data_IF_408207247927
#
_entry.id   IF_408207247927
#
_cell.length_a   1.000
_cell.length_b   1.000
_cell.length_c   1.000
_cell.angle_alpha   90.00
_cell.angle_beta   90.00
_cell.angle_gamma   90.00
#
_symmetry.space_group_name_H-M   'P 1'
#
loop_
_entity.id
_entity.type
_entity.pdbx_description
1 polymer ?
#
# COMPACT_ATOMS: atom_id res chain seq x y z
N UNK A 1 -0.99 -26.81 -44.97
CA UNK A 1 -2.04 -27.35 -45.25
C UNK A 1 -2.79 -27.12 -46.46
N UNK A 2 -3.01 -26.24 -47.41
CA UNK A 2 -3.66 -26.14 -48.41
C UNK A 2 -3.36 -26.57 -49.37
N UNK A 3 -1.81 -26.95 -49.72
CA UNK A 3 -0.68 -27.74 -50.47
C UNK A 3 -1.43 -29.25 -50.60
N UNK A 4 -1.95 -30.01 -50.06
CA UNK A 4 -2.44 -31.25 -49.75
C UNK A 4 -3.97 -31.26 -50.02
N UNK A 5 -4.60 -29.71 -49.98
CA UNK A 5 -6.16 -29.91 -50.41
C UNK A 5 -6.57 -30.64 -51.64
N UNK A 6 -7.04 -31.15 -51.89
CA UNK A 6 -7.16 -32.02 -53.36
C UNK A 6 -7.96 -30.63 -53.91
N UNK A 7 -8.08 -30.09 -55.71
CA UNK A 7 -8.08 -29.83 -56.36
C UNK A 7 -10.59 -29.30 -56.13
N UNK A 8 -10.49 -30.46 -56.17
CA UNK A 8 -12.18 -30.44 -55.64
C UNK A 8 -13.23 -29.61 -54.56
N UNK A 9 -12.29 -29.69 -53.80
CA UNK A 9 -12.25 -29.09 -52.27
C UNK A 9 -12.24 -27.20 -52.58
N UNK A 10 -11.53 -27.31 -53.66
CA UNK A 10 -11.84 -25.28 -54.06
C UNK A 10 -12.92 -25.24 -54.97
N UNK A 11 -13.12 -26.31 -56.03
CA UNK A 11 -13.86 -26.22 -57.22
C UNK A 11 -15.00 -27.48 -57.34
N UNK A 12 -15.70 -27.12 -56.33
CA UNK A 12 -16.88 -27.92 -56.16
C UNK A 12 -18.01 -27.83 -57.32
N UNK A 13 -18.32 -26.59 -57.95
CA UNK A 13 -19.29 -26.20 -58.43
C UNK A 13 -18.78 -25.47 -60.07
N UNK A 14 -17.75 -25.35 -60.05
CA UNK A 14 -16.67 -24.50 -61.04
C UNK A 14 -16.39 -25.28 -62.12
N UNK A 15 -16.75 -24.83 -63.58
CA UNK A 15 -16.33 -25.98 -64.80
C UNK A 15 -14.60 -25.43 -64.43
N UNK A 16 -13.65 -26.48 -65.22
CA UNK A 16 -12.84 -26.43 -65.44
C UNK A 16 -12.05 -24.74 -66.12
N UNK A 17 -11.75 -24.02 -64.97
CA UNK A 17 -10.81 -23.08 -65.49
C UNK A 17 -11.74 -21.64 -65.01
N UNK A 18 -12.92 -21.71 -64.25
CA UNK A 18 -12.86 -20.53 -63.69
C UNK A 18 -11.84 -19.95 -62.21
N UNK A 19 -11.68 -18.58 -62.54
CA UNK A 19 -11.01 -18.54 -61.38
C UNK A 19 -11.29 -18.36 -60.10
N UNK A 20 -10.74 -18.70 -59.30
CA UNK A 20 -11.32 -18.92 -57.97
C UNK A 20 -11.29 -17.34 -57.02
N UNK A 21 -12.03 -17.02 -56.41
CA UNK A 21 -11.76 -15.51 -55.69
C UNK A 21 -11.06 -16.33 -54.23
N UNK A 22 -9.47 -15.67 -53.82
CA UNK A 22 -8.88 -15.90 -53.13
C UNK A 22 -7.93 -14.62 -52.91
N UNK A 23 -8.39 -13.46 -52.86
CA UNK A 23 -7.29 -12.91 -52.51
C UNK A 23 -7.27 -12.88 -50.77
N UNK A 24 -8.14 -12.60 -50.02
CA UNK A 24 -8.40 -13.09 -48.74
C UNK A 24 -8.82 -14.12 -48.08
N UNK A 25 -8.17 -14.94 -46.89
CA UNK A 25 -8.54 -16.05 -46.05
C UNK A 25 -10.01 -15.77 -46.25
N UNK A 26 -10.66 -14.80 -45.90
CA UNK A 26 -12.20 -15.14 -45.70
C UNK A 26 -13.04 -15.53 -47.12
N UNK A 27 -12.47 -15.47 -47.73
CA UNK A 27 -13.29 -15.67 -49.41
C UNK A 27 -13.52 -17.64 -48.95
N UNK A 28 -12.88 -17.75 -48.62
CA UNK A 28 -13.04 -19.54 -48.41
C UNK A 28 -13.25 -20.15 -46.76
N UNK A 29 -12.44 -19.55 -45.55
CA UNK A 29 -12.92 -19.31 -44.52
C UNK A 29 -14.03 -18.59 -43.62
N UNK A 30 -14.56 -19.02 -42.77
CA UNK A 30 -15.16 -18.04 -41.59
C UNK A 30 -14.35 -17.66 -40.55
N UNK A 31 -14.67 -16.47 -40.29
CA UNK A 31 -14.00 -15.57 -39.24
C UNK A 31 -14.25 -16.43 -37.79
N UNK A 32 -13.51 -17.14 -37.00
CA UNK A 32 -13.65 -17.65 -35.53
C UNK A 32 -13.75 -16.77 -34.66
N UNK A 33 -13.30 -15.40 -35.11
CA UNK A 33 -13.13 -14.50 -33.97
C UNK A 33 -14.07 -13.52 -33.74
N UNK A 34 -15.21 -13.92 -34.70
CA UNK A 34 -16.30 -13.39 -34.89
C UNK A 34 -16.23 -11.49 -34.93
N UNK A 35 -15.56 -10.57 -35.65
CA UNK A 35 -14.94 -9.53 -35.93
C UNK A 35 -14.57 -8.91 -34.37
N UNK A 36 -13.82 -9.58 -33.96
CA UNK A 36 -13.40 -9.42 -32.21
C UNK A 36 -12.26 -8.54 -32.99
N UNK A 37 -11.30 -8.70 -33.95
CA UNK A 37 -10.19 -7.81 -34.60
C UNK A 37 -10.50 -6.64 -35.44
N UNK A 38 -11.88 -6.43 -36.25
CA UNK A 38 -12.40 -5.84 -37.33
C UNK A 38 -11.71 -4.51 -37.20
N UNK A 39 -11.03 -3.84 -35.70
CA UNK A 39 -10.94 -2.57 -35.36
C UNK A 39 -9.63 -2.23 -35.63
N UNK A 40 -8.86 -2.85 -36.16
CA UNK A 40 -6.93 -3.10 -36.31
C UNK A 40 -7.19 -2.42 -37.35
N UNK A 41 -5.98 -1.83 -37.94
CA UNK A 41 -5.68 -1.02 -38.90
C UNK A 41 -6.00 -1.94 -40.15
N UNK A 42 -5.67 -3.18 -40.43
CA UNK A 42 -6.00 -3.83 -41.69
C UNK A 42 -7.30 -4.59 -41.52
N UNK A 43 -8.23 -4.00 -40.48
CA UNK A 43 -9.73 -4.65 -40.42
C UNK A 43 -9.42 -6.34 -39.80
N UNK A 44 -8.23 -6.75 -38.72
CA UNK A 44 -8.50 -7.85 -38.50
C UNK A 44 -8.01 -9.01 -39.66
N UNK A 45 -7.27 -8.32 -40.68
CA UNK A 45 -6.52 -9.66 -41.53
C UNK A 45 -6.19 -10.93 -41.08
N UNK A 46 -6.45 -12.29 -41.17
CA UNK A 46 -6.10 -13.11 -41.03
C UNK A 46 -4.66 -13.57 -40.76
N UNK A 47 -3.95 -12.84 -41.62
CA UNK A 47 -2.79 -12.86 -41.82
C UNK A 47 -1.65 -12.19 -40.80
N UNK A 48 -2.23 -10.99 -40.22
CA UNK A 48 -1.90 -10.41 -39.38
C UNK A 48 -0.45 -11.44 -38.12
N UNK A 49 -1.39 -12.38 -38.02
CA UNK A 49 -2.07 -13.18 -36.55
C UNK A 49 -1.44 -14.71 -37.08
N UNK A 50 -1.53 -15.19 -38.45
CA UNK A 50 -1.90 -16.64 -38.91
C UNK A 50 -1.17 -16.90 -40.57
N UNK A 51 -0.78 -17.68 -40.32
CA UNK A 51 -0.12 -18.64 -42.04
C UNK A 51 -0.69 -19.54 -42.29
N UNK A 52 -0.20 -19.47 -43.83
CA UNK A 52 -1.12 -21.05 -44.59
C UNK A 52 -0.57 -22.17 -43.91
N UNK A 53 0.15 -22.31 -43.04
CA UNK A 53 1.20 -23.53 -42.29
C UNK A 53 0.06 -23.84 -41.03
N UNK A 54 -0.75 -22.85 -40.11
CA UNK A 54 -1.36 -23.28 -39.40
C UNK A 54 -1.83 -21.41 -38.73
N UNK A 55 -2.69 -22.02 -37.95
CA UNK A 55 -3.45 -20.83 -37.21
C UNK A 55 -2.74 -20.94 -35.65
N UNK A 56 -2.35 -21.98 -35.14
CA UNK A 56 -1.67 -21.99 -33.76
C UNK A 56 -0.57 -22.41 -33.72
N UNK A 57 0.66 -22.25 -33.52
CA UNK A 57 0.46 -21.20 -32.39
C UNK A 57 -0.17 -19.43 -33.42
N UNK A 58 -0.56 -18.44 -32.73
CA UNK A 58 -0.54 -16.97 -33.13
C UNK A 58 0.95 -16.83 -33.50
N UNK A 59 1.13 -15.43 -34.18
CA UNK A 59 2.11 -14.65 -34.47
C UNK A 59 2.34 -12.95 -33.46
N UNK A 60 0.98 -13.25 -32.67
CA UNK A 60 0.74 -12.58 -32.04
C UNK A 60 1.85 -12.37 -30.26
N UNK A 61 2.45 -11.65 -30.36
CA UNK A 61 3.99 -11.63 -29.78
C UNK A 61 3.47 -10.74 -28.49
N UNK A 62 4.13 -10.83 -27.11
CA UNK A 62 4.04 -10.30 -26.12
C UNK A 62 4.20 -8.65 -26.65
N UNK A 63 4.94 -8.49 -27.13
CA UNK A 63 5.69 -6.84 -27.56
C UNK A 63 4.14 -6.10 -28.15
N UNK A 64 3.51 -6.93 -29.37
CA UNK A 64 2.35 -6.72 -29.49
C UNK A 64 1.12 -6.33 -28.64
N UNK A 65 1.14 -7.24 -27.75
CA UNK A 65 0.02 -6.89 -26.68
C UNK A 65 0.71 -5.93 -25.78
N UNK A 66 1.67 -5.61 -25.70
CA UNK A 66 1.98 -4.58 -24.99
C UNK A 66 1.88 -3.01 -25.34
N UNK A 67 1.26 -3.09 -26.76
CA UNK A 67 0.81 -1.79 -27.51
C UNK A 67 -0.56 -2.02 -27.62
N UNK A 68 -1.42 -3.14 -26.63
CA UNK A 68 -2.59 -2.89 -26.91
C UNK A 68 -3.30 -1.99 -25.76
N UNK A 69 -4.73 -1.99 -25.51
CA UNK A 69 -5.63 -0.94 -24.59
C UNK A 69 -4.97 -2.03 -22.88
N UNK A 70 -4.41 -2.82 -22.75
CA UNK A 70 -4.12 -3.87 -21.65
C UNK A 70 -2.49 -4.02 -21.72
N UNK A 71 -1.42 -3.36 -21.35
CA UNK A 71 -0.46 -4.02 -21.60
C UNK A 71 -0.02 -5.04 -20.38
N UNK A 72 0.61 -5.96 -20.96
CA UNK A 72 1.02 -7.17 -19.67
C UNK A 72 2.09 -6.55 -18.63
N UNK A 73 1.87 -5.91 -17.25
CA UNK A 73 3.00 -5.43 -16.32
C UNK A 73 2.48 -6.41 -15.32
N UNK A 74 3.71 -6.64 -14.87
CA UNK A 74 4.40 -7.68 -13.23
C UNK A 74 4.23 -8.70 -13.59
N UNK A 75 3.46 -9.38 -12.82
CA UNK A 75 2.94 -10.64 -12.44
C UNK A 75 1.98 -11.69 -14.38
N UNK A 76 1.15 -10.43 -14.46
CA UNK A 76 0.14 -10.37 -15.28
C UNK A 76 1.28 -11.02 -16.66
N UNK A 77 2.53 -10.33 -17.17
CA UNK A 77 3.29 -11.59 -18.20
C UNK A 77 3.41 -13.01 -18.05
N UNK A 78 2.98 -13.02 -17.04
CA UNK A 78 3.70 -14.60 -16.52
C UNK A 78 2.20 -15.81 -17.06
N UNK A 79 1.25 -15.11 -16.61
CA UNK A 79 0.11 -16.06 -16.75
C UNK A 79 -0.06 -16.08 -18.34
N UNK A 80 -0.61 -17.87 -18.64
CA UNK A 80 -0.93 -18.51 -20.08
C UNK A 80 -2.37 -17.49 -20.32
N UNK A 81 -2.17 -16.92 -22.22
CA UNK A 81 -3.10 -16.22 -22.25
C UNK A 81 -4.45 -16.58 -22.50
N UNK A 82 -5.32 -18.32 -21.99
CA UNK A 82 -6.14 -18.92 -21.97
C UNK A 82 -6.49 -18.49 -20.53
N UNK A 83 -5.67 -18.19 -19.78
CA UNK A 83 -6.15 -17.59 -18.48
C UNK A 83 -7.46 -16.39 -18.40
N UNK A 84 -7.19 -15.11 -19.40
CA UNK A 84 -7.89 -14.41 -19.97
C UNK A 84 -8.98 -14.71 -20.99
N UNK A 85 -8.68 -14.62 -21.97
CA UNK A 85 -9.46 -15.20 -23.41
C UNK A 85 -9.96 -15.81 -23.17
N UNK A 86 -9.87 -17.32 -22.23
CA UNK A 86 -10.84 -18.26 -22.18
C UNK A 86 -11.87 -17.92 -21.34
N UNK A 87 -12.94 -17.80 -22.00
CA UNK A 87 -14.50 -18.14 -21.41
C UNK A 87 -15.31 -19.77 -21.59
N UNK A 88 -16.24 -20.34 -20.53
CA UNK A 88 -16.97 -21.06 -20.52
C UNK A 88 -18.26 -20.46 -21.27
N UNK A 89 -18.98 -20.85 -21.79
CA UNK A 89 -20.37 -20.21 -22.18
C UNK A 89 -21.29 -21.85 -22.34
N UNK A 90 -21.85 -22.48 -21.83
CA UNK A 90 -22.55 -23.28 -21.58
C UNK A 90 -21.60 -24.87 -21.48
N UNK A 91 -21.65 -26.14 -22.36
CA UNK A 91 -20.67 -26.87 -22.44
C UNK A 91 -19.94 -26.81 -23.67
N UNK A 92 -19.31 -25.35 -24.10
CA UNK A 92 -18.84 -24.99 -25.01
C UNK A 92 -17.75 -23.89 -24.37
N UNK A 93 -16.39 -23.87 -25.30
CA UNK A 93 -15.76 -23.05 -24.39
C UNK A 93 -15.09 -22.08 -26.15
N UNK A 94 -15.16 -20.29 -25.53
CA UNK A 94 -15.01 -19.64 -26.55
C UNK A 94 -14.06 -18.52 -26.17
N UNK A 95 -13.05 -18.31 -27.24
CA UNK A 95 -12.21 -17.34 -26.95
C UNK A 95 -12.97 -16.05 -27.08
N UNK A 96 -11.84 -15.17 -26.35
CA UNK A 96 -13.17 -13.27 -26.07
C UNK A 96 -11.53 -12.70 -26.28
N UNK A 97 -11.67 -11.53 -26.88
CA UNK A 97 -10.77 -11.09 -27.20
C UNK A 97 -10.70 -9.59 -26.63
N UNK A 98 -12.08 -9.71 -26.18
CA UNK A 98 -12.61 -8.15 -25.82
C UNK A 98 -13.16 -8.25 -24.21
N UNK A 99 -12.69 -7.44 -23.42
CA UNK A 99 -13.10 -7.62 -22.46
C UNK A 99 -13.97 -5.92 -22.13
N UNK A 100 -14.78 -6.52 -21.13
CA UNK A 100 -16.13 -4.94 -20.68
C UNK A 100 -15.36 -4.45 -19.70
N UNK A 101 -14.43 -5.03 -19.34
CA UNK A 101 -13.23 -3.64 -17.94
C UNK A 101 -11.91 -4.45 -17.99
N UNK A 102 -11.07 -3.93 -18.17
CA UNK A 102 -9.35 -3.50 -18.03
C UNK A 102 -9.29 -3.28 -16.99
N UNK A 103 -10.24 -3.22 -15.92
CA UNK A 103 -9.97 -2.85 -14.14
C UNK A 103 -9.76 -4.17 -13.49
N UNK A 104 -8.60 -3.74 -12.30
CA UNK A 104 -8.66 -4.95 -11.52
C UNK A 104 -9.83 -5.65 -10.77
N UNK A 105 -10.43 -4.99 -10.56
CA UNK A 105 -12.18 -5.36 -10.52
C UNK A 105 -13.04 -6.59 -11.27
N UNK A 106 -12.43 -6.04 -12.36
CA UNK A 106 -13.46 -6.88 -13.77
C UNK A 106 -12.66 -8.38 -13.92
N UNK A 107 -11.71 -8.88 -12.91
CA UNK A 107 -11.38 -9.82 -12.66
C UNK A 107 -10.73 -10.59 -11.19
N UNK A 108 -10.79 -9.36 -10.35
CA UNK A 108 -10.36 -10.02 -8.98
C UNK A 108 -10.92 -9.11 -8.16
N UNK A 109 -11.67 -10.33 -7.01
CA UNK A 109 -12.46 -9.60 -6.19
C UNK A 109 -11.67 -8.88 -5.29
N UNK A 110 -12.14 -7.70 -4.59
CA UNK A 110 -11.72 -6.95 -3.74
C UNK A 110 -11.95 -7.24 -2.48
N UNK A 111 -10.58 -7.71 -1.43
CA UNK A 111 -10.53 -8.28 -0.64
C UNK A 111 -10.73 -7.61 1.06
N UNK A 112 -10.59 -6.38 0.63
CA UNK A 112 -10.91 -5.19 1.82
C UNK A 112 -12.43 -4.45 1.72
N UNK A 113 -13.31 -4.95 1.00
CA UNK A 113 -14.71 -4.69 1.41
C UNK A 113 -14.64 -2.99 1.01
N UNK A 114 -15.44 -2.57 1.82
CA UNK A 114 -15.87 -0.98 1.72
C UNK A 114 -14.70 -0.21 2.84
N UNK A 115 -13.50 -0.60 3.04
CA UNK A 115 -12.48 -0.34 3.84
C UNK A 115 -11.41 1.25 3.22
N UNK A 116 -11.67 0.82 1.51
CA UNK A 116 -10.92 1.38 1.17
C UNK A 116 -11.51 2.36 -0.36
N UNK A 117 -12.66 2.42 -0.13
CA UNK A 117 -13.88 3.15 -1.50
C UNK A 117 -13.55 4.33 -1.73
N UNK A 118 -12.99 5.14 -0.52
CA UNK A 118 -12.51 5.98 -1.11
C UNK A 118 -11.50 6.78 -2.00
N UNK A 119 -10.58 5.42 -1.52
CA UNK A 119 -8.98 5.43 -2.88
C UNK A 119 -9.62 4.82 -3.92
N UNK A 120 -10.04 3.47 -3.88
CA UNK A 120 -10.36 2.74 -5.40
C UNK A 120 -10.90 4.03 -5.80
N UNK A 121 -12.01 4.83 -5.53
CA UNK A 121 -12.84 5.48 -6.83
C UNK A 121 -11.80 6.43 -7.45
N UNK A 122 -10.88 6.99 -6.57
CA UNK A 122 -9.54 7.79 -7.62
C UNK A 122 -8.79 7.24 -8.00
N UNK A 123 -8.09 6.02 -7.93
CA UNK A 123 -7.11 5.35 -8.82
C UNK A 123 -7.43 4.41 -8.77
N UNK A 124 -8.25 3.46 -8.32
CA UNK A 124 -8.22 1.91 -8.59
C UNK A 124 -7.56 1.28 -7.48
N UNK A 125 -7.03 -0.51 -8.00
CA UNK A 125 -6.16 -0.82 -6.65
C UNK A 125 -4.25 -0.65 -6.87
N UNK A 126 -4.21 0.48 -7.95
CA UNK A 126 -2.93 0.60 -8.36
C UNK A 126 -2.53 1.65 -7.33
N UNK A 127 -3.42 2.62 -6.97
CA UNK A 127 -3.03 3.34 -5.50
C UNK A 127 -2.52 3.39 -4.37
N UNK A 128 -2.53 1.92 -4.35
CA UNK A 128 -2.06 1.09 -3.32
C UNK A 128 -0.74 -0.02 -3.71
N UNK A 129 -1.27 -1.05 -4.62
CA UNK A 129 -1.06 -2.62 -5.64
C UNK A 129 -0.22 -1.71 -6.39
N UNK A 130 1.03 -3.16 -6.51
CA UNK A 130 1.91 -2.68 -7.96
C UNK A 130 1.69 -4.17 -8.46
N UNK A 131 1.71 -4.73 -9.94
CA UNK A 131 1.39 -5.47 -10.43
C UNK A 131 2.47 -6.95 -10.67
N UNK A 132 3.88 -5.82 -10.11
CA UNK A 132 5.05 -6.98 -9.75
C UNK A 132 5.16 -7.69 -8.57
N UNK A 133 4.61 -7.07 -7.28
CA UNK A 133 3.66 -7.55 -6.46
C UNK A 133 2.89 -6.91 -5.52
N UNK A 134 2.05 -8.22 -5.15
CA UNK A 134 0.42 -7.46 -4.74
C UNK A 134 0.77 -7.29 -3.03
N UNK A 135 2.02 -8.03 -2.72
CA UNK A 135 1.65 -7.89 -0.84
C UNK A 135 2.28 -6.53 -0.76
N UNK A 136 3.18 -6.07 -1.64
CA UNK A 136 3.89 -4.90 -0.90
C UNK A 136 2.68 -4.07 -1.75
N UNK A 137 2.85 -2.62 -0.14
CA UNK A 137 1.44 -1.57 -0.73
C UNK A 137 2.45 -0.51 -0.61
N UNK A 138 2.71 0.44 -1.86
CA UNK A 138 3.30 1.61 -1.86
C UNK A 138 2.40 3.01 -1.59
N UNK A 139 1.01 2.42 -0.79
CA UNK A 139 0.27 3.59 -0.01
C UNK A 139 1.20 4.31 0.76
N UNK A 140 0.72 6.02 0.04
CA UNK A 140 1.68 6.66 0.50
C UNK A 140 0.46 7.54 2.13
N UNK A 141 1.03 7.82 3.19
CA UNK A 141 0.20 7.72 4.51
C UNK A 141 0.19 9.50 4.25
N UNK A 142 1.12 10.18 3.60
CA UNK A 142 0.68 11.61 3.73
C UNK A 142 -0.24 12.06 3.10
N UNK A 143 -0.81 11.76 2.26
CA UNK A 143 -2.69 11.34 1.58
C UNK A 143 -3.06 11.17 2.72
N UNK A 144 -3.15 11.09 4.87
CA UNK A 144 -3.99 10.73 4.86
C UNK A 144 -3.56 12.11 6.67
N UNK A 145 -4.93 11.84 7.28
CA UNK A 145 -4.45 12.80 8.57
C UNK A 145 -3.64 12.01 9.45
N UNK A 146 -3.09 11.14 9.21
CA UNK A 146 -1.99 10.63 9.82
C UNK A 146 -0.48 10.39 9.08
N UNK A 147 0.40 11.35 8.67
CA UNK A 147 1.59 11.05 8.18
C UNK A 147 2.54 10.38 8.72
N UNK A 148 3.00 8.62 8.30
CA UNK A 148 4.29 8.17 8.99
C UNK A 148 5.45 9.63 8.78
N UNK A 149 5.66 9.53 9.83
CA UNK A 149 7.30 10.19 10.77
C UNK A 149 8.22 9.58 11.38
N UNK A 150 9.74 9.95 11.46
CA UNK A 150 10.59 8.86 11.71
C UNK A 150 10.87 7.55 11.98
N UNK A 151 10.64 6.72 12.97
CA UNK A 151 10.66 5.04 12.87
C UNK A 151 9.02 4.77 12.13
N UNK A 152 7.82 5.23 12.78
CA UNK A 152 7.05 5.04 12.12
C UNK A 152 7.07 4.36 10.39
N UNK A 153 7.88 5.21 9.57
CA UNK A 153 7.61 5.20 8.49
C UNK A 153 8.40 3.55 7.69
N UNK A 154 9.39 3.02 8.89
CA UNK A 154 9.96 1.44 8.65
C UNK A 154 9.04 0.45 9.21
N UNK A 155 7.24 0.89 10.11
CA UNK A 155 7.04 0.04 10.50
C UNK A 155 5.75 -0.96 9.49
N UNK A 156 5.97 -1.94 9.59
CA UNK A 156 5.37 -2.76 8.78
C UNK A 156 3.90 -2.77 9.24
N UNK A 157 3.05 -2.31 7.61
CA UNK A 157 1.20 -2.12 8.13
C UNK A 157 0.50 -2.79 8.77
N UNK A 158 0.75 -4.35 8.72
CA UNK A 158 0.45 -5.25 10.25
C UNK A 158 -0.19 -5.24 11.62
N UNK A 159 1.23 -4.18 12.33
CA UNK A 159 1.70 -3.36 13.53
C UNK A 159 0.40 -2.44 13.77
N UNK A 160 0.09 -1.92 12.93
CA UNK A 160 -1.33 -0.80 12.93
C UNK A 160 -2.67 -1.55 11.96
N UNK A 161 -2.59 -1.70 11.13
CA UNK A 161 -3.89 -2.57 10.54
C UNK A 161 -4.49 -3.93 10.93
N UNK A 162 -3.82 -4.30 12.04
CA UNK A 162 -3.92 -5.86 12.71
C UNK A 162 -4.86 -5.53 13.79
N UNK A 163 -6.32 -6.00 13.88
CA UNK A 163 -6.74 -5.55 15.44
C UNK A 163 -7.23 -6.66 15.49
N UNK A 164 -6.55 -7.43 16.40
CA UNK A 164 -7.33 -8.45 17.35
C UNK A 164 -8.72 -8.40 17.73
N UNK A 165 -10.05 -9.18 17.06
CA UNK A 165 -10.91 -9.02 17.61
C UNK A 165 -11.97 -10.69 18.54
N UNK A 166 -11.63 -10.62 19.51
CA UNK A 166 -11.03 -12.09 19.95
C UNK A 166 -10.77 -13.02 19.37
N UNK A 167 -10.42 -14.19 19.55
CA UNK A 167 -9.40 -15.07 18.38
C UNK A 167 -9.40 -15.17 17.41
N UNK A 168 -9.83 -13.94 16.77
CA UNK A 168 -9.68 -13.71 15.40
C UNK A 168 -8.88 -12.54 14.87
N UNK A 169 -8.04 -12.46 13.87
CA UNK A 169 -6.97 -11.16 13.97
C UNK A 169 -8.01 -10.99 12.38
N UNK A 170 -8.55 -9.51 12.32
CA UNK A 170 -9.21 -8.43 10.91
C UNK A 170 -8.01 -7.42 10.50
N UNK A 171 -7.86 -7.55 9.47
CA UNK A 171 -7.22 -6.35 8.92
C UNK A 171 -8.41 -4.65 8.83
N UNK A 172 -8.32 -3.83 9.37
CA UNK A 172 -8.53 -2.73 9.75
C UNK A 172 -7.77 -1.41 9.06
N UNK A 173 -8.34 -0.86 8.00
CA UNK A 173 -7.91 0.56 7.14
C UNK A 173 -7.96 1.74 7.76
N UNK A 174 -9.23 1.81 8.54
CA UNK A 174 -9.42 3.15 9.66
C UNK A 174 -9.94 2.74 10.56
N UNK A 175 -10.15 4.05 11.60
CA UNK A 175 -10.51 4.13 13.07
C UNK A 175 -9.10 3.73 13.49
N UNK A 176 -8.49 3.52 13.35
CA UNK A 176 -7.03 3.19 14.18
C UNK A 176 -6.65 4.53 14.99
N UNK A 177 -6.71 4.01 16.51
CA UNK A 177 -5.91 5.47 16.98
C UNK A 177 -4.75 6.17 16.50
N UNK A 178 -4.60 7.29 16.37
CA UNK A 178 -3.64 8.20 16.11
C UNK A 178 -2.87 8.85 16.81
N UNK A 179 -3.57 9.04 18.24
CA UNK A 179 -2.29 9.63 19.46
C UNK A 179 -1.33 8.47 20.14
N UNK A 180 -0.21 8.91 20.65
CA UNK A 180 0.93 8.02 20.97
C UNK A 180 0.71 7.04 21.71
N UNK A 181 -0.40 7.29 22.86
CA UNK A 181 -0.91 6.56 24.20
C UNK A 181 -2.16 5.37 23.17
N UNK A 182 -2.64 5.38 22.22
CA UNK A 182 -3.41 4.33 21.91
C UNK A 182 -2.78 3.56 21.67
N UNK A 183 -1.40 3.61 21.35
CA UNK A 183 -0.73 1.98 20.96
C UNK A 183 0.91 2.26 21.68
N UNK A 184 1.28 3.23 22.57
CA UNK A 184 2.38 3.28 23.26
C UNK A 184 2.23 3.12 24.89
N UNK A 185 2.63 2.31 25.66
CA UNK A 185 2.41 2.36 26.84
C UNK A 185 2.68 4.07 27.66
N UNK A 186 2.12 4.51 28.57
CA UNK A 186 2.74 5.87 28.93
C UNK A 186 3.63 5.50 30.06
N UNK A 187 5.07 5.88 29.68
CA UNK A 187 6.56 5.40 31.18
C UNK A 187 6.21 6.05 32.24
N UNK A 188 5.86 7.66 32.03
CA UNK A 188 5.97 8.40 33.11
C UNK A 188 4.65 8.85 34.10
N UNK A 189 3.71 7.41 33.84
CA UNK A 189 2.60 6.91 35.20
C UNK A 189 1.98 8.08 35.10
N UNK A 190 1.37 8.79 34.06
CA UNK A 190 0.38 10.02 34.38
C UNK A 190 0.90 11.13 34.73
N UNK A 191 2.30 11.66 35.09
CA UNK A 191 2.54 12.82 35.29
C UNK A 191 2.30 14.03 34.18
N UNK A 192 2.55 13.93 33.22
CA UNK A 192 2.25 14.74 32.08
C UNK A 192 0.89 14.35 31.31
N UNK A 193 -0.05 14.02 31.67
CA UNK A 193 -1.37 13.34 31.64
C UNK A 193 -2.35 15.03 31.66
N UNK A 194 -3.16 14.85 31.21
CA UNK A 194 -3.67 16.08 30.93
C UNK A 194 -4.99 16.21 32.24
N UNK A 195 -5.99 17.18 32.15
CA UNK A 195 -6.89 17.21 33.27
C UNK A 195 -6.41 16.55 34.60
N UNK A 196 -5.55 16.99 34.81
CA UNK A 196 -5.20 17.18 36.49
C UNK A 196 -4.64 15.21 36.63
N UNK A 197 -3.73 14.72 35.42
CA UNK A 197 -3.02 13.38 35.63
C UNK A 197 -4.75 12.31 34.92
N UNK A 198 -5.71 12.89 34.19
CA UNK A 198 -6.90 11.68 33.86
C UNK A 198 -6.92 11.93 32.80
N UNK A 199 -6.28 12.97 31.69
CA UNK A 199 -6.60 12.11 30.49
C UNK A 199 -5.27 12.04 29.45
N UNK A 200 -5.25 12.26 28.30
CA UNK A 200 -3.81 11.78 27.12
C UNK A 200 -3.01 12.94 27.12
N UNK A 201 -1.72 11.48 27.36
CA UNK A 201 -0.37 12.58 27.27
C UNK A 201 -0.28 12.91 25.83
N UNK A 202 0.15 14.06 25.83
CA UNK A 202 1.07 14.56 24.71
C UNK A 202 2.24 14.66 24.18
N UNK A 203 2.61 13.45 24.22
CA UNK A 203 3.97 12.90 24.02
C UNK A 203 4.49 13.90 22.73
N UNK A 204 3.89 13.97 21.85
CA UNK A 204 4.73 15.19 21.00
C UNK A 204 5.46 16.13 21.72
N UNK A 205 4.83 16.77 22.74
CA UNK A 205 5.04 18.29 22.68
C UNK A 205 6.79 18.03 23.52
N UNK A 206 7.06 17.31 23.64
CA UNK A 206 8.71 16.77 24.01
C UNK A 206 9.08 15.98 23.21
N UNK A 207 8.67 14.56 22.45
CA UNK A 207 9.05 13.74 22.40
C UNK A 207 9.07 13.79 20.68
N UNK A 208 10.17 13.00 20.29
CA UNK A 208 10.40 12.95 18.73
C UNK A 208 10.31 11.44 17.91
N UNK A 209 9.52 11.13 16.62
CA UNK A 209 9.43 10.42 16.32
C UNK A 209 10.39 8.97 15.66
N UNK A 210 11.64 10.10 15.18
CA UNK A 210 12.69 9.46 14.46
C UNK A 210 13.69 8.89 15.79
N UNK A 211 13.66 9.23 17.23
CA UNK A 211 14.51 8.14 18.11
C UNK A 211 13.81 8.70 19.80
N UNK A 212 12.69 9.20 19.38
CA UNK A 212 11.72 9.19 20.56
C UNK A 212 12.89 10.06 21.71
N UNK A 213 13.88 10.54 21.63
CA UNK A 213 14.03 11.96 22.50
C UNK A 213 13.31 12.93 22.91
N UNK A 214 13.22 13.55 24.25
CA UNK A 214 12.14 14.46 24.13
C UNK A 214 13.13 15.49 23.56
N UNK A 215 13.92 16.17 22.40
CA UNK A 215 14.12 17.07 22.19
C UNK A 215 13.74 18.22 22.05
N UNK A 216 12.16 18.56 21.97
CA UNK A 216 11.74 19.03 21.85
C UNK A 216 11.33 20.10 23.79
N UNK A 217 11.16 19.12 24.78
CA UNK A 217 11.57 19.50 25.61
C UNK A 217 12.32 20.62 25.78
N UNK A 218 12.28 21.98 26.70
CA UNK A 218 13.47 23.41 27.03
C UNK A 218 12.86 23.51 28.67
N UNK A 219 14.00 23.45 29.63
CA UNK A 219 13.70 23.48 30.77
C UNK A 219 13.81 24.65 30.81
N UNK A 220 13.56 25.51 30.28
CA UNK A 220 13.68 27.29 30.53
C UNK A 220 12.05 27.89 30.35
N UNK A 221 11.40 26.49 29.20
CA UNK A 221 10.09 26.68 28.78
C UNK A 221 9.30 26.41 28.79
N UNK A 222 9.49 24.87 29.73
CA UNK A 222 8.50 23.98 29.93
C UNK A 222 8.33 23.30 31.46
N UNK A 223 9.22 24.50 32.21
CA UNK A 223 9.53 23.55 33.48
C UNK A 223 9.87 24.65 34.46
N UNK A 224 8.76 24.35 35.98
CA UNK A 224 8.43 25.63 36.80
C UNK A 224 10.11 26.17 37.38
N UNK A 225 11.51 25.22 37.08
CA UNK A 225 12.77 25.62 37.49
C UNK A 225 13.03 25.71 36.49
N UNK A 226 14.07 26.82 36.15
CA UNK A 226 14.89 27.08 34.83
C UNK A 226 16.16 26.92 35.64
N UNK A 227 17.01 26.29 34.47
CA UNK A 227 18.40 25.73 34.76
C UNK A 227 19.28 26.77 34.43
N UNK A 228 19.53 27.14 35.57
CA UNK A 228 20.62 28.43 35.36
C UNK A 228 21.94 28.51 35.73
N UNK A 229 23.16 29.66 35.84
CA UNK A 229 24.22 29.18 36.70
C UNK A 229 25.15 28.03 36.58
N UNK A 230 25.18 27.42 37.80
CA UNK A 230 26.06 26.55 38.43
C UNK A 230 24.86 25.41 37.98
N UNK A 231 23.54 25.73 37.89
CA UNK A 231 22.58 24.35 37.68
C UNK A 231 22.16 23.85 36.61
N UNK A 232 22.66 24.45 35.76
CA UNK A 232 22.76 24.68 33.72
C UNK A 232 23.91 23.26 33.64
N UNK A 233 24.36 22.56 34.54
CA UNK A 233 25.57 21.70 34.49
C UNK A 233 24.97 20.69 35.28
N UNK A 234 24.12 20.20 35.99
CA UNK A 234 23.45 19.59 36.85
C UNK A 234 22.96 18.04 36.46
N UNK A 235 23.37 17.40 36.33
CA UNK A 235 22.97 15.56 35.91
C UNK A 235 21.74 15.94 36.01
N UNK A 236 20.65 15.08 35.22
CA UNK A 236 19.07 15.09 35.59
C UNK A 236 18.57 14.58 36.83
N UNK A 237 19.74 13.42 36.95
CA UNK A 237 19.48 12.69 37.76
C UNK A 237 19.48 13.05 39.54
N UNK A 238 19.93 13.83 39.26
CA UNK A 238 20.50 14.58 40.48
C UNK A 238 19.08 15.31 41.25
N UNK A 239 18.11 15.81 40.13
CA UNK A 239 16.70 16.28 40.47
C UNK A 239 15.69 15.21 40.52
N UNK A 240 15.66 14.60 39.15
CA UNK A 240 14.91 13.62 38.84
C UNK A 240 15.32 12.03 39.67
N UNK A 241 14.50 11.92 40.62
CA UNK A 241 14.87 10.44 41.11
C UNK A 241 14.00 9.43 40.96
N UNK A 242 14.34 8.20 40.78
CA UNK A 242 13.34 7.01 40.92
C UNK A 242 12.67 6.53 42.09
N UNK A 243 11.24 6.79 42.16
CA UNK A 243 10.34 6.69 43.13
C UNK A 243 9.21 5.55 42.45
N UNK A 244 8.58 5.25 43.98
CA UNK A 244 7.44 4.09 43.53
C UNK A 244 5.89 5.20 43.47
N UNK A 245 5.46 5.02 42.42
CA UNK A 245 4.21 5.84 42.58
C UNK A 245 2.54 5.07 43.38
N UNK A 246 2.30 5.24 43.77
CA UNK A 246 1.11 5.32 44.72
C UNK A 246 0.42 3.85 43.93
N UNK A 247 0.03 3.43 43.01
CA UNK A 247 -0.08 2.34 42.42
C UNK A 247 1.27 1.24 42.23
N UNK A 248 2.13 1.05 43.14
CA UNK A 248 3.27 0.69 43.11
C UNK A 248 4.05 0.18 41.71
N UNK A 249 4.34 1.54 40.97
CA UNK A 249 4.99 1.52 39.36
C UNK A 249 6.12 2.31 39.41
N UNK A 250 7.25 1.25 39.58
CA UNK A 250 8.44 2.43 39.45
C UNK A 250 8.71 2.86 38.43
N UNK A 251 9.29 4.31 38.12
CA UNK A 251 9.08 5.43 37.76
C UNK A 251 10.21 6.65 37.79
N UNK A 252 10.45 7.26 37.01
CA UNK A 252 11.23 8.47 37.54
C UNK A 252 10.68 9.18 37.50
N UNK A 253 10.66 10.60 38.81
CA UNK A 253 9.95 11.41 38.72
C UNK A 253 9.83 12.97 38.32
N UNK A 254 9.42 14.01 36.99
CA UNK A 254 9.36 14.65 36.23
C UNK A 254 8.67 15.92 37.23
N UNK A 255 7.68 15.72 37.72
CA UNK A 255 6.59 16.71 37.65
C UNK A 255 5.34 15.69 38.93
N UNK A 256 4.76 16.98 39.91
CA UNK A 256 5.72 18.16 40.88
C UNK A 256 7.21 17.93 41.09
N UNK A 257 8.08 18.17 41.17
CA UNK A 257 9.01 18.28 42.17
C UNK A 257 9.18 19.79 43.02
N UNK A 258 9.79 19.74 44.32
CA UNK A 258 9.45 21.03 45.08
C UNK A 258 11.10 22.45 44.85
N UNK A 259 10.62 23.28 44.55
CA UNK A 259 11.96 23.98 43.37
C UNK A 259 12.02 24.97 45.17
N UNK A 260 12.40 25.19 45.96
CA UNK A 260 12.64 25.70 47.13
C UNK A 260 14.29 25.03 47.51
N UNK A 261 15.00 25.68 47.78
CA UNK A 261 16.80 25.97 47.80
C UNK A 261 16.56 25.06 48.74
N UNK A 262 15.97 25.12 49.85
CA UNK A 262 16.29 23.74 51.57
C UNK A 262 15.78 22.35 50.73
N UNK A 263 14.91 22.35 49.81
CA UNK A 263 14.18 21.14 49.44
C UNK A 263 15.23 19.95 48.86
N UNK A 264 16.15 20.63 47.95
CA UNK A 264 17.36 20.56 47.22
C UNK A 264 18.79 20.54 47.80
N UNK A 265 18.88 21.43 48.78
CA UNK A 265 20.18 21.68 49.19
C UNK A 265 20.17 21.62 50.91
N UNK A 266 19.04 20.91 51.22
CA UNK A 266 19.06 21.06 52.70
C UNK A 266 19.31 22.20 53.58
N UNK A 267 20.06 22.35 54.56
CA UNK A 267 20.64 23.55 55.31
C UNK A 267 22.14 24.21 55.03
N UNK A 268 22.73 23.37 53.96
CA UNK A 268 23.39 23.69 53.18
C UNK A 268 23.40 24.23 51.89
N UNK A 269 22.97 25.13 52.24
CA UNK A 269 22.72 26.06 50.61
C UNK A 269 24.13 26.85 50.17
N UNK A 270 24.86 26.46 49.33
CA UNK A 270 25.81 27.15 48.63
C UNK A 270 25.45 28.61 48.67
N UNK A 271 26.28 29.23 49.01
CA UNK A 271 26.50 31.03 49.79
C UNK A 271 27.29 31.37 48.05
N UNK A 272 26.67 32.58 47.37
CA UNK A 272 27.37 32.82 46.51
C UNK A 272 28.81 33.11 46.85
N UNK A 273 29.86 32.88 46.56
CA UNK A 273 31.01 33.60 46.71
C UNK A 273 31.00 34.88 45.95
N UNK A 274 31.39 35.78 46.36
CA UNK A 274 31.23 36.93 45.50
C UNK A 274 32.33 37.17 44.79
N UNK A 275 32.06 37.26 43.57
CA UNK A 275 33.16 37.41 41.99
C UNK A 275 33.82 38.64 42.69
N UNK A 276 35.10 38.50 42.89
CA UNK A 276 36.31 39.86 43.51
C UNK A 276 36.59 39.88 41.85
#
# INVERSE_FOLDING_TARGET
>A
RHKAVKCRQCHASSSRGQKLHFAACLDCHSDFHKGAFARRDKGGACEECHTVQGFVPSRFTLAAHDESTYPLTGAHRAIPCDECHRTRHGKKTRLVFRHKSTQCAGCHRNPHRHQVDKWLAGGGCETCHRTESWQVSVFDHKTTDWPLTGKHGTVACGRCHRVKHGKKTRVVFAKIPTDCAGCHATVHGGQFADNNGKGNTRCERCHVTDNWQPSKFDHTRDARFVLDGAHARVACKECHKTETNSDNVRLVRYTPLPTTCESCHGKNIPTRKAES
#
